data_IF_480614011735
#
_entry.id   IF_480614011735
#
_cell.length_a   1.000
_cell.length_b   1.000
_cell.length_c   1.000
_cell.angle_alpha   90.00
_cell.angle_beta   90.00
_cell.angle_gamma   90.00
#
_symmetry.space_group_name_H-M   'P 1'
#
loop_
_entity.id
_entity.type
_entity.pdbx_description
1 polymer ?
#
# COMPACT_ATOMS: atom_id res chain seq x y z
N UNK A 1 -7.47 0.37 11.07
CA UNK A 1 -8.03 1.88 10.13
C UNK A 1 -9.50 1.42 9.40
N UNK A 2 -10.70 2.28 9.11
CA UNK A 2 -12.21 1.51 8.56
C UNK A 2 -11.72 2.02 6.84
N UNK A 3 -11.29 0.81 6.02
CA UNK A 3 -11.21 1.04 4.78
C UNK A 3 -12.51 0.77 4.03
N UNK A 4 -13.38 -0.61 4.16
CA UNK A 4 -14.90 -0.57 3.55
C UNK A 4 -16.00 -0.19 4.45
N UNK A 5 -17.28 -0.13 3.76
CA UNK A 5 -18.22 -0.02 4.51
C UNK A 5 -18.87 -0.58 5.35
N UNK A 6 -19.04 -0.04 6.99
CA UNK A 6 -20.29 -0.67 7.90
C UNK A 6 -21.25 -1.28 7.83
N UNK A 7 -21.82 -0.78 6.82
CA UNK A 7 -23.09 -1.26 6.48
C UNK A 7 -23.02 -2.68 6.55
N UNK A 8 -24.48 -3.00 7.61
CA UNK A 8 -24.67 -4.63 7.37
C UNK A 8 -25.25 -5.27 6.88
N UNK A 9 -26.22 -4.55 5.81
CA UNK A 9 -27.09 -5.12 4.84
C UNK A 9 -26.52 -4.58 3.42
N UNK A 10 -25.12 -5.88 3.59
CA UNK A 10 -24.85 -5.47 2.01
C UNK A 10 -24.68 -6.39 0.88
N UNK A 11 -24.88 -6.04 -0.15
CA UNK A 11 -25.47 -6.76 -1.76
C UNK A 11 -24.69 -7.84 -1.62
N UNK A 12 -25.53 -9.48 -2.25
CA UNK A 12 -24.67 -10.23 -1.77
C UNK A 12 -25.20 -11.05 -2.90
N UNK A 13 -24.24 -12.27 -3.40
CA UNK A 13 -24.88 -13.14 -4.54
C UNK A 13 -25.91 -13.78 -4.23
N UNK A 14 -26.63 -14.44 -5.15
CA UNK A 14 -27.78 -15.28 -5.20
C UNK A 14 -27.57 -15.81 -6.07
N UNK A 15 -27.71 -17.21 -5.89
CA UNK A 15 -27.08 -18.53 -7.62
C UNK A 15 -28.55 -18.47 -8.18
N UNK A 16 -29.94 -17.84 -7.71
CA UNK A 16 -31.08 -17.51 -8.59
C UNK A 16 -31.94 -16.51 -7.96
N UNK A 17 -32.01 -15.48 -8.90
CA UNK A 17 -32.73 -14.15 -8.53
C UNK A 17 -34.12 -14.87 -8.60
N UNK A 18 -34.82 -14.68 -8.15
CA UNK A 18 -36.53 -14.94 -8.22
C UNK A 18 -37.17 -13.55 -8.56
N UNK A 19 -38.34 -13.36 -9.26
CA UNK A 19 -38.84 -12.27 -9.56
C UNK A 19 -39.34 -10.77 -8.35
N UNK A 20 -39.15 -11.85 -7.23
CA UNK A 20 -39.50 -10.55 -5.99
C UNK A 20 -38.47 -10.39 -5.26
N UNK A 21 -36.84 -10.52 -5.80
CA UNK A 21 -35.96 -9.80 -5.12
C UNK A 21 -35.56 -8.50 -6.20
N UNK A 22 -35.03 -7.82 -5.07
CA UNK A 22 -34.00 -6.79 -5.59
C UNK A 22 -32.91 -7.03 -6.13
N UNK A 23 -33.05 -6.34 -7.78
CA UNK A 23 -31.38 -6.86 -8.24
C UNK A 23 -30.63 -5.96 -7.82
N UNK A 24 -30.77 -5.01 -7.23
CA UNK A 24 -29.63 -3.98 -6.68
C UNK A 24 -28.86 -4.86 -5.15
N UNK A 25 -29.68 -5.60 -4.53
CA UNK A 25 -29.38 -5.98 -3.16
C UNK A 25 -28.57 -7.91 -3.38
N UNK A 26 -29.34 -8.52 -4.64
CA UNK A 26 -29.47 -10.12 -4.84
C UNK A 26 -28.71 -10.22 -6.29
N UNK A 27 -27.64 -10.10 -5.88
CA UNK A 27 -26.72 -10.41 -6.90
C UNK A 27 -26.20 -11.97 -7.89
N UNK A 28 -26.29 -11.90 -9.25
CA UNK A 28 -25.97 -13.31 -9.74
C UNK A 28 -24.30 -13.55 -9.80
N UNK A 29 -23.69 -12.84 -8.54
CA UNK A 29 -22.10 -12.71 -7.97
C UNK A 29 -21.91 -12.31 -6.98
N UNK A 30 -21.34 -12.67 -6.63
CA UNK A 30 -20.04 -12.23 -5.18
C UNK A 30 -19.79 -10.75 -5.06
N UNK A 31 -20.32 -9.55 -5.04
CA UNK A 31 -19.56 -8.02 -5.10
C UNK A 31 -18.26 -7.91 -4.66
N UNK A 32 -17.75 -7.66 -5.21
CA UNK A 32 -15.96 -7.05 -5.19
C UNK A 32 -16.40 -6.00 -4.33
N UNK A 33 -16.41 -5.16 -2.96
CA UNK A 33 -16.25 -3.80 -2.67
C UNK A 33 -14.83 -3.13 -2.74
N UNK A 34 -14.73 -2.26 -3.50
CA UNK A 34 -13.77 -1.27 -3.81
C UNK A 34 -13.63 -0.06 -2.91
N UNK A 35 -12.74 0.16 -2.51
CA UNK A 35 -12.93 1.88 -1.45
C UNK A 35 -11.77 2.93 -2.05
N UNK A 36 -11.85 3.94 -2.11
CA UNK A 36 -10.84 4.89 -2.78
C UNK A 36 -10.24 6.12 -1.85
N UNK A 37 -9.17 6.63 -1.65
CA UNK A 37 -8.76 7.58 -0.55
C UNK A 37 -7.61 7.80 -1.40
N UNK A 38 -7.98 9.48 -0.84
CA UNK A 38 -6.40 10.66 -1.85
C UNK A 38 -5.35 10.63 -1.07
N UNK A 39 -5.45 10.34 0.68
CA UNK A 39 -4.46 10.02 1.57
C UNK A 39 -3.57 8.67 2.01
N UNK A 40 -4.55 7.60 1.73
CA UNK A 40 -4.18 6.21 2.04
C UNK A 40 -5.02 6.16 3.80
N UNK A 41 -5.71 6.98 3.95
CA UNK A 41 -5.73 7.13 5.70
C UNK A 41 -7.30 7.38 5.65
N UNK A 42 -7.77 8.34 4.99
CA UNK A 42 -9.36 8.07 4.97
C UNK A 42 -10.49 7.67 3.39
N UNK A 43 -11.17 7.07 3.78
CA UNK A 43 -11.41 5.96 2.78
C UNK A 43 -12.80 6.35 2.29
N UNK A 44 -13.42 5.93 1.18
CA UNK A 44 -14.81 6.22 0.83
C UNK A 44 -15.05 4.90 0.28
N UNK A 45 -15.95 4.32 0.26
CA UNK A 45 -16.29 2.90 -0.12
C UNK A 45 -16.88 3.22 -1.09
N UNK A 46 -17.42 2.20 -1.94
CA UNK A 46 -18.72 2.58 -3.04
C UNK A 46 -20.18 2.07 -2.27
N UNK A 47 -19.94 1.33 -1.89
CA UNK A 47 -21.12 0.53 -0.92
C UNK A 47 -22.01 1.94 -0.13
N UNK A 48 -20.57 2.73 0.58
CA UNK A 48 -21.14 3.95 0.82
C UNK A 48 -21.58 5.41 0.34
N UNK A 49 -21.98 4.79 -1.27
CA UNK A 49 -22.18 6.03 -2.01
C UNK A 49 -23.58 5.50 -2.65
N UNK A 50 -24.33 6.44 -2.18
CA UNK A 50 -25.65 6.48 -2.73
C UNK A 50 -26.11 6.24 -4.09
N UNK A 51 -25.32 7.19 -4.90
CA UNK A 51 -25.61 7.30 -6.18
C UNK A 51 -25.12 6.17 -7.45
N UNK A 52 -24.42 5.19 -6.37
CA UNK A 52 -23.81 3.73 -7.07
C UNK A 52 -24.27 2.21 -6.77
N UNK A 53 -25.65 2.91 -6.05
CA UNK A 53 -26.41 1.58 -5.88
C UNK A 53 -26.81 1.10 -6.83
N UNK A 54 -26.42 -0.38 -7.49
CA UNK A 54 -26.86 -1.32 -8.61
C UNK A 54 -25.63 -1.08 -9.13
N UNK A 55 -24.24 -0.89 -9.12
CA UNK A 55 -23.29 -0.65 -9.96
C UNK A 55 -22.12 -1.70 -9.13
N UNK A 56 -22.42 -2.49 -8.84
CA UNK A 56 -20.87 -3.28 -8.08
C UNK A 56 -19.59 -4.14 -9.16
N UNK A 57 -18.76 -4.42 -8.36
CA UNK A 57 -17.20 -4.79 -8.88
C UNK A 57 -18.04 -6.20 -8.96
N UNK A 58 -17.74 -6.98 -10.32
CA UNK A 58 -17.64 -8.59 -10.15
C UNK A 58 -16.64 -9.09 -10.40
N UNK A 59 -15.16 -8.58 -11.31
CA UNK A 59 -14.50 -9.14 -11.25
C UNK A 59 -13.31 -7.96 -11.20
N UNK A 60 -11.80 -8.09 -10.91
CA UNK A 60 -10.91 -7.68 -10.96
C UNK A 60 -9.62 -8.52 -11.32
N UNK A 61 -8.63 -7.50 -12.97
CA UNK A 61 -7.69 -8.60 -13.30
C UNK A 61 -6.31 -8.38 -12.52
N UNK A 62 -5.95 -9.83 -12.54
CA UNK A 62 -4.41 -9.80 -12.10
C UNK A 62 -3.78 -8.49 -12.40
N UNK A 63 -2.58 -8.20 -11.28
CA UNK A 63 -1.75 -7.40 -11.61
C UNK A 63 -0.38 -7.87 -11.81
N UNK A 64 -0.31 -7.38 -13.32
CA UNK A 64 1.36 -8.01 -13.76
C UNK A 64 2.12 -7.22 -13.17
N UNK A 65 3.36 -8.08 -13.24
CA UNK A 65 4.90 -7.55 -12.85
C UNK A 65 5.51 -6.74 -13.77
N UNK A 66 5.82 -5.62 -13.52
CA UNK A 66 6.46 -5.17 -15.11
C UNK A 66 7.77 -4.31 -14.49
N UNK A 67 8.57 -5.20 -14.92
CA UNK A 67 10.48 -4.37 -15.03
C UNK A 67 11.14 -3.79 -16.15
N UNK A 68 11.95 -3.07 -15.78
CA UNK A 68 12.79 -1.96 -16.61
C UNK A 68 14.43 -2.66 -15.90
N UNK A 69 15.20 -3.62 -16.79
CA UNK A 69 16.76 -4.26 -15.93
C UNK A 69 17.32 -3.07 -16.96
N UNK A 70 18.51 -2.12 -16.17
CA UNK A 70 19.47 -1.92 -16.86
C UNK A 70 20.80 -2.44 -16.52
N UNK A 71 21.12 -3.05 -18.02
CA UNK A 71 21.98 -3.64 -18.09
C UNK A 71 23.14 -2.88 -19.25
N UNK A 72 24.56 -3.36 -18.80
CA UNK A 72 25.99 -2.80 -19.46
C UNK A 72 26.93 -4.06 -19.45
N UNK A 73 27.36 -3.59 -21.01
CA UNK A 73 28.35 -4.32 -21.13
C UNK A 73 29.65 -4.17 -20.89
N UNK A 74 30.61 -5.03 -20.46
CA UNK A 74 31.41 -4.80 -19.78
C UNK A 74 32.55 -5.38 -21.01
N UNK A 75 33.52 -4.60 -21.62
CA UNK A 75 34.15 -4.48 -22.53
C UNK A 75 33.95 -5.55 -23.73
N UNK A 76 34.85 -6.82 -23.61
CA UNK A 76 34.73 -7.79 -25.10
C UNK A 76 33.83 -8.75 -24.28
N UNK A 77 33.57 -9.17 -22.70
CA UNK A 77 32.94 -10.56 -22.21
C UNK A 77 31.75 -10.76 -23.07
N UNK A 78 31.04 -11.74 -23.09
CA UNK A 78 30.10 -11.85 -23.67
C UNK A 78 28.92 -12.10 -22.43
N UNK A 79 28.06 -11.54 -22.71
CA UNK A 79 27.08 -11.50 -21.94
C UNK A 79 26.89 -9.76 -21.32
N UNK A 80 25.98 -9.66 -20.58
CA UNK A 80 25.90 -8.31 -19.70
C UNK A 80 25.81 -8.33 -18.33
N UNK A 81 26.14 -7.55 -17.40
CA UNK A 81 26.03 -6.93 -16.22
C UNK A 81 24.38 -6.24 -15.89
N UNK A 82 24.17 -6.97 -14.93
CA UNK A 82 22.73 -6.04 -14.48
C UNK A 82 23.17 -5.26 -13.40
N UNK A 83 23.17 -3.68 -13.87
CA UNK A 83 23.17 -2.92 -12.46
C UNK A 83 22.08 -2.40 -12.00
N UNK A 84 20.76 -2.44 -12.59
CA UNK A 84 19.36 -2.19 -11.56
C UNK A 84 18.72 -2.41 -12.18
N UNK A 85 17.70 -2.88 -11.63
CA UNK A 85 16.20 -3.45 -11.82
C UNK A 85 15.54 -2.46 -11.44
N UNK A 86 14.29 -1.60 -11.90
CA UNK A 86 13.03 -0.90 -11.03
C UNK A 86 12.06 -1.60 -11.38
N UNK A 87 11.06 -1.34 -11.10
CA UNK A 87 9.38 -1.83 -11.04
C UNK A 87 8.77 -1.01 -12.00
N UNK A 88 7.93 -0.66 -12.78
CA UNK A 88 7.76 0.15 -13.66
C UNK A 88 6.18 0.19 -13.69
N UNK A 89 5.21 1.35 -14.14
CA UNK A 89 4.02 1.79 -14.14
C UNK A 89 3.44 -0.01 -15.02
N UNK A 90 2.14 -0.14 -14.29
CA UNK A 90 1.66 -1.02 -14.74
C UNK A 90 -0.09 -0.91 -14.92
N UNK A 91 -1.00 -1.55 -15.46
CA UNK A 91 -2.24 -1.54 -15.86
C UNK A 91 -3.05 -2.52 -15.48
N UNK A 92 -4.04 -2.79 -14.76
CA UNK A 92 -5.14 -4.02 -14.32
C UNK A 92 -6.55 -3.18 -14.81
N UNK A 93 -7.50 -3.96 -14.75
CA UNK A 93 -8.66 -3.77 -15.11
C UNK A 93 -9.35 -4.25 -13.81
N UNK A 94 -10.81 -3.27 -13.61
CA UNK A 94 -11.72 -4.12 -12.97
C UNK A 94 -13.12 -3.55 -13.86
N UNK A 95 -13.90 -4.40 -13.28
CA UNK A 95 -15.21 -4.96 -14.46
C UNK A 95 -16.42 -4.41 -13.59
N UNK A 96 -17.33 -3.31 -13.74
CA UNK A 96 -18.35 -2.65 -12.87
C UNK A 96 -19.26 -3.51 -13.81
N UNK A 97 -20.52 -3.91 -13.54
CA UNK A 97 -22.00 -4.21 -13.84
C UNK A 97 -22.92 -3.42 -13.06
N UNK A 98 -23.90 -3.08 -13.68
CA UNK A 98 -25.24 -2.29 -13.15
C UNK A 98 -26.16 -2.50 -13.64
N UNK A 99 -27.15 -2.80 -13.12
CA UNK A 99 -28.95 -2.58 -13.18
C UNK A 99 -29.84 -1.85 -12.56
N UNK A 100 -30.57 -0.70 -12.98
CA UNK A 100 -31.14 0.06 -12.65
C UNK A 100 -32.72 -0.36 -12.71
N UNK A 101 -33.67 0.61 -12.54
CA UNK A 101 -34.73 0.46 -12.41
C UNK A 101 -35.44 0.99 -13.94
N UNK A 102 -34.42 1.78 -14.63
CA UNK A 102 -35.53 2.46 -15.90
C UNK A 102 -34.11 3.10 -17.07
N UNK A 103 -33.92 3.41 -17.91
CA UNK A 103 -33.05 3.91 -18.69
C UNK A 103 -32.38 5.41 -18.09
N UNK A 104 -33.10 6.19 -16.90
CA UNK A 104 -32.47 7.31 -16.44
C UNK A 104 -31.59 6.70 -15.15
N UNK A 105 -31.88 5.82 -14.91
CA UNK A 105 -30.90 5.48 -13.69
C UNK A 105 -29.74 4.77 -14.51
N UNK A 106 -29.48 4.47 -15.22
CA UNK A 106 -29.01 4.06 -16.29
C UNK A 106 -27.67 4.95 -16.16
N UNK A 107 -27.84 6.40 -16.77
CA UNK A 107 -27.27 7.58 -17.00
C UNK A 107 -26.74 8.00 -15.67
N UNK A 108 -27.61 7.99 -14.99
CA UNK A 108 -27.13 8.99 -13.37
C UNK A 108 -26.06 7.79 -12.96
N UNK A 109 -26.30 6.69 -12.86
CA UNK A 109 -25.08 5.49 -12.34
C UNK A 109 -23.84 5.55 -12.99
N UNK A 110 -23.79 5.43 -14.48
CA UNK A 110 -22.67 6.18 -15.18
C UNK A 110 -21.90 7.31 -14.90
N UNK A 111 -22.43 8.50 -14.60
CA UNK A 111 -22.18 9.75 -14.36
C UNK A 111 -21.80 9.73 -13.32
N UNK A 112 -22.59 9.01 -12.29
CA UNK A 112 -22.07 9.10 -11.10
C UNK A 112 -20.57 7.94 -10.58
N UNK A 113 -20.61 6.96 -11.11
CA UNK A 113 -19.16 5.91 -11.67
C UNK A 113 -18.09 6.96 -12.01
N UNK A 114 -18.11 7.68 -12.80
CA UNK A 114 -17.41 9.02 -13.81
C UNK A 114 -16.58 9.84 -12.17
N UNK A 115 -17.64 10.40 -11.72
CA UNK A 115 -17.20 11.48 -10.76
C UNK A 115 -16.66 10.61 -9.64
N UNK A 116 -16.93 9.25 -8.77
CA UNK A 116 -16.23 8.81 -8.26
C UNK A 116 -15.01 8.30 -8.48
N UNK A 117 -14.55 7.48 -9.66
CA UNK A 117 -13.58 7.34 -9.89
C UNK A 117 -12.34 7.84 -10.43
N UNK A 118 -13.14 8.77 -11.34
CA UNK A 118 -12.17 9.57 -12.38
C UNK A 118 -11.64 11.42 -11.77
N UNK A 119 -10.28 11.11 -11.14
CA UNK A 119 -9.85 12.82 -10.64
C UNK A 119 -8.84 12.99 -11.28
N UNK A 120 -8.74 14.51 -10.73
CA UNK A 120 -7.26 14.73 -11.50
C UNK A 120 -5.87 14.54 -10.73
N UNK A 121 -5.65 14.10 -9.63
CA UNK A 121 -4.91 13.25 -8.98
C UNK A 121 -4.88 12.08 -8.61
N UNK A 122 -4.16 10.98 -8.60
CA UNK A 122 -3.56 9.80 -8.39
C UNK A 122 -4.20 9.53 -6.97
N UNK A 123 -4.95 8.31 -6.87
CA UNK A 123 -5.68 8.01 -5.38
C UNK A 123 -5.34 6.46 -5.14
N UNK A 124 -5.36 6.46 -3.74
CA UNK A 124 -5.14 5.05 -3.21
C UNK A 124 -6.46 4.12 -3.31
N UNK A 125 -6.28 2.79 -4.23
CA UNK A 125 -7.69 2.33 -4.25
C UNK A 125 -7.23 0.73 -3.58
N UNK A 126 -8.24 0.20 -2.86
CA UNK A 126 -8.00 -1.17 -1.74
C UNK A 126 -9.39 -2.08 -2.42
N UNK A 127 -9.22 -3.68 -2.42
CA UNK A 127 -10.39 -4.31 -2.81
C UNK A 127 -10.81 -5.27 -1.38
N UNK A 128 -12.12 -5.46 -1.35
CA UNK A 128 -12.25 -6.08 -0.52
C UNK A 128 -12.21 -7.51 -0.31
N UNK A 129 -11.59 -8.15 -1.42
CA UNK A 129 -11.32 -9.48 -1.74
C UNK A 129 -9.81 -9.66 -0.92
N UNK A 130 -8.34 -8.54 -1.49
CA UNK A 130 -7.66 -8.60 -0.82
C UNK A 130 -7.64 -7.09 0.58
N UNK A 131 -8.02 -6.96 1.45
CA UNK A 131 -8.30 -5.77 2.28
C UNK A 131 -7.20 -5.33 2.54
N UNK A 132 -5.82 -6.11 3.01
CA UNK A 132 -4.64 -5.27 2.95
C UNK A 132 -3.48 -4.59 2.20
N UNK A 133 -4.42 -4.61 0.73
CA UNK A 133 -3.56 -4.40 -0.22
C UNK A 133 -3.81 -2.78 -0.82
N UNK A 134 -3.31 -2.06 -0.89
CA UNK A 134 -4.06 -0.77 -1.91
C UNK A 134 -2.41 -0.29 -2.90
N UNK A 135 -3.33 -0.08 -4.23
CA UNK A 135 -2.38 0.44 -5.01
C UNK A 135 -2.85 2.24 -5.35
N UNK A 136 -1.75 2.52 -6.20
CA UNK A 136 -2.20 4.02 -6.11
C UNK A 136 -2.05 4.60 -7.57
N UNK A 137 -3.09 4.54 -8.24
CA UNK A 137 -3.84 4.65 -9.44
C UNK A 137 -4.23 6.36 -9.75
N UNK A 138 -4.31 6.00 -10.67
CA UNK A 138 -5.36 7.19 -12.40
C UNK A 138 -5.80 5.78 -13.01
N UNK A 139 -7.58 6.19 -12.67
CA UNK A 139 -8.51 5.73 -13.25
C UNK A 139 -8.67 5.89 -14.56
N UNK A 140 -9.35 5.35 -15.79
CA UNK A 140 -9.98 5.70 -16.99
C UNK A 140 -11.18 4.47 -16.87
N UNK A 141 -12.26 5.20 -16.93
CA UNK A 141 -13.35 4.66 -17.17
C UNK A 141 -14.28 4.24 -18.75
N UNK A 142 -14.17 3.12 -19.09
CA UNK A 142 -14.59 3.22 -20.43
C UNK A 142 -15.74 3.55 -20.66
N UNK A 143 -16.55 3.59 -21.98
CA UNK A 143 -17.36 3.60 -22.53
C UNK A 143 -18.82 2.13 -21.83
N UNK A 144 -19.74 2.57 -21.46
CA UNK A 144 -20.85 1.46 -21.17
C UNK A 144 -21.03 0.48 -22.34
N UNK A 145 -20.66 -0.50 -22.48
CA UNK A 145 -21.53 -1.77 -23.01
C UNK A 145 -23.15 -1.76 -22.39
N UNK A 146 -24.20 -1.71 -23.24
CA UNK A 146 -25.53 -1.71 -22.55
C UNK A 146 -26.28 -3.53 -22.82
N UNK A 147 -26.36 -3.96 -21.84
CA UNK A 147 -27.01 -5.13 -22.00
C UNK A 147 -28.57 -5.18 -22.23
N UNK A 148 -29.01 -3.97 -21.52
CA UNK A 148 -30.36 -3.67 -22.02
C UNK A 148 -30.59 -2.18 -21.86
N UNK A 149 -32.65 -2.00 -21.56
CA UNK A 149 -32.79 -0.70 -21.57
C UNK A 149 -32.55 -0.11 -19.74
N UNK A 150 -32.11 -1.18 -19.16
CA UNK A 150 -31.84 -0.99 -17.69
C UNK A 150 -30.81 -1.30 -17.43
N UNK A 151 -29.71 -1.78 -18.02
CA UNK A 151 -28.52 -2.50 -17.15
C UNK A 151 -27.20 -1.76 -18.30
N UNK A 152 -25.92 -2.21 -18.13
CA UNK A 152 -24.71 -2.06 -18.47
C UNK A 152 -23.99 -2.75 -17.77
N UNK A 153 -22.10 -2.52 -18.69
CA UNK A 153 -21.77 -3.30 -17.92
C UNK A 153 -19.84 -2.32 -18.75
N UNK A 154 -19.15 -1.96 -17.47
CA UNK A 154 -18.54 -1.05 -17.64
C UNK A 154 -17.00 -1.32 -17.62
N UNK A 155 -15.81 -1.22 -18.06
CA UNK A 155 -13.97 -1.45 -17.67
C UNK A 155 -13.82 -0.30 -17.32
N UNK A 156 -12.96 -0.44 -16.13
CA UNK A 156 -12.28 0.53 -15.35
C UNK A 156 -10.73 0.09 -15.47
N UNK A 157 -9.92 1.38 -16.61
CA UNK A 157 -8.56 0.43 -16.41
C UNK A 157 -8.07 1.49 -15.15
N UNK A 158 -7.20 1.04 -14.19
CA UNK A 158 -6.57 1.40 -13.29
C UNK A 158 -4.75 1.12 -14.00
N UNK A 159 -4.40 2.62 -13.74
CA UNK A 159 -2.97 2.26 -14.23
C UNK A 159 -2.62 2.69 -12.45
N UNK A 160 -1.56 1.64 -11.97
CA UNK A 160 -0.56 1.75 -10.91
C UNK A 160 0.91 2.59 -11.22
N UNK A 161 0.87 3.44 -10.52
CA UNK A 161 1.61 4.22 -10.71
C UNK A 161 3.45 4.30 -10.01
N UNK A 162 3.11 3.13 -9.01
CA UNK A 162 4.15 2.57 -8.12
C UNK A 162 4.64 1.42 -8.25
N UNK A 163 4.03 0.66 -9.59
CA UNK A 163 4.16 -0.27 -9.66
C UNK A 163 4.09 -1.58 -8.63
N UNK A 164 4.04 -1.50 -7.93
CA UNK A 164 3.83 -2.39 -6.51
C UNK A 164 2.80 -2.37 -6.00
N UNK A 165 2.23 -3.00 -5.03
CA UNK A 165 1.26 -2.47 -3.95
C UNK A 165 1.88 -2.37 -2.94
N UNK A 166 1.01 -1.63 -2.13
CA UNK A 166 1.42 -1.35 -0.34
C UNK A 166 0.18 -1.79 0.91
N UNK A 167 1.03 -2.01 1.61
CA UNK A 167 0.13 -2.53 2.73
C UNK A 167 -1.10 -1.33 3.19
N UNK A 168 -2.31 -1.65 3.63
CA UNK A 168 -2.97 -0.64 3.93
C UNK A 168 -3.10 -0.36 5.38
N UNK A 169 -1.68 0.43 6.34
CA UNK A 169 -1.46 0.87 7.42
C UNK A 169 0.16 0.66 7.07
N UNK A 170 0.69 0.58 8.60
CA UNK A 170 2.19 0.34 8.68
C UNK A 170 2.41 -1.23 9.79
N UNK A 171 3.27 -1.34 9.85
CA UNK A 171 4.09 -2.30 11.24
C UNK A 171 3.84 -2.06 12.58
N UNK A 172 3.36 -0.59 12.49
CA UNK A 172 2.31 -0.35 13.82
C UNK A 172 0.98 -0.67 13.72
N UNK A 173 0.11 -0.93 12.73
CA UNK A 173 -1.43 -0.79 12.67
C UNK A 173 -1.46 -2.62 12.74
N UNK A 174 -0.17 -3.63 12.87
CA UNK A 174 -0.28 -4.93 12.64
C UNK A 174 -1.09 -5.53 11.28
N UNK A 175 -0.39 -4.62 10.18
CA UNK A 175 -0.28 -5.50 9.38
C UNK A 175 0.34 -6.46 8.92
N UNK A 176 -0.49 -7.66 8.96
CA UNK A 176 -0.07 -8.72 8.08
C UNK A 176 0.25 -9.28 6.86
N UNK A 177 1.36 -9.86 6.27
CA UNK A 177 1.41 -10.20 5.48
C UNK A 177 0.58 -11.03 4.41
N UNK A 178 0.74 -10.93 3.76
CA UNK A 178 -0.48 -11.58 2.62
C UNK A 178 -0.04 -12.30 1.72
N UNK A 179 -0.41 -13.41 1.61
CA UNK A 179 -0.27 -14.07 0.38
C UNK A 179 0.76 -15.13 0.65
N UNK A 180 2.01 -14.88 1.57
CA UNK A 180 3.12 -15.98 1.75
C UNK A 180 3.55 -16.77 2.65
N UNK A 181 2.29 -17.38 2.90
CA UNK A 181 1.75 -18.78 4.24
C UNK A 181 2.62 -18.01 5.60
N UNK A 182 2.80 -16.60 5.84
CA UNK A 182 3.61 -16.32 6.88
C UNK A 182 1.86 -16.07 7.99
N UNK A 183 1.97 -16.72 8.81
CA UNK A 183 0.95 -16.96 9.94
C UNK A 183 0.72 -15.41 10.14
N UNK A 184 -0.25 -15.04 10.72
CA UNK A 184 -1.07 -13.54 11.39
C UNK A 184 0.01 -13.70 12.71
N UNK A 185 1.38 -13.96 13.08
CA UNK A 185 2.12 -13.73 13.73
C UNK A 185 2.57 -12.04 13.90
N UNK A 186 1.70 -11.67 15.16
CA UNK A 186 2.24 -10.41 15.61
C UNK A 186 3.47 -9.98 15.69
N UNK A 187 4.29 -9.43 14.99
CA UNK A 187 5.99 -9.29 14.81
C UNK A 187 5.89 -8.55 15.78
N UNK A 188 7.01 -8.06 16.72
CA UNK A 188 7.35 -7.06 17.64
C UNK A 188 8.21 -5.81 16.34
N UNK A 189 8.02 -4.81 16.36
CA UNK A 189 8.39 -3.15 15.41
C UNK A 189 9.03 -2.41 17.20
N UNK A 190 9.00 -2.94 18.34
CA UNK A 190 9.12 -2.14 19.08
C UNK A 190 10.39 -2.86 20.27
N UNK A 191 11.03 -2.60 20.76
CA UNK A 191 12.22 -2.88 21.31
C UNK A 191 12.93 -1.57 22.51
N UNK A 192 13.27 -2.76 23.63
CA UNK A 192 14.07 -2.26 24.98
C UNK A 192 15.03 -2.25 24.80
N UNK A 193 16.03 -3.25 24.29
CA UNK A 193 16.82 -4.25 23.73
C UNK A 193 17.79 -3.75 22.61
N UNK A 194 19.40 -3.26 22.95
CA UNK A 194 20.11 -2.68 22.31
C UNK A 194 20.59 -3.73 20.89
N UNK A 195 20.47 -5.04 20.99
CA UNK A 195 19.87 -5.96 20.32
C UNK A 195 18.89 -6.18 19.72
N UNK A 196 18.43 -6.63 18.44
CA UNK A 196 17.06 -6.90 17.92
C UNK A 196 17.24 -7.26 16.78
N UNK A 197 15.68 -8.38 16.58
CA UNK A 197 15.99 -8.58 15.40
C UNK A 197 14.25 -7.97 14.41
N UNK A 198 14.49 -6.74 13.00
CA UNK A 198 13.94 -6.53 12.66
C UNK A 198 13.26 -7.38 11.13
N UNK A 199 11.36 -7.48 11.26
CA UNK A 199 11.35 -8.13 9.92
C UNK A 199 10.60 -7.30 8.75
N UNK A 200 11.33 -7.53 8.37
CA UNK A 200 10.58 -6.77 6.30
C UNK A 200 10.02 -8.08 5.73
N UNK A 201 8.82 -8.12 5.93
CA UNK A 201 7.59 -8.95 5.07
C UNK A 201 7.70 -8.41 4.06
N UNK A 202 8.42 -7.34 3.63
CA UNK A 202 7.84 -6.75 2.02
C UNK A 202 8.65 -7.85 0.71
N UNK A 203 8.19 -8.05 -0.47
CA UNK A 203 8.91 -8.44 -1.36
C UNK A 203 10.18 -7.74 -1.75
N UNK A 204 10.26 -6.72 -1.71
CA UNK A 204 11.72 -5.67 -1.95
C UNK A 204 12.00 -5.19 -0.77
N UNK A 205 13.38 -4.68 -1.04
CA UNK A 205 14.79 -3.87 0.12
C UNK A 205 13.69 -2.29 0.49
N UNK A 206 13.62 -2.47 2.01
CA UNK A 206 13.01 -0.80 2.24
C UNK A 206 14.02 -0.66 1.99
N UNK A 207 14.30 0.61 1.32
CA UNK A 207 15.52 1.82 0.74
C UNK A 207 14.70 3.23 1.25
N UNK A 208 14.50 4.31 1.55
CA UNK A 208 14.32 5.45 1.87
C UNK A 208 15.00 6.89 0.90
N UNK A 209 16.10 6.24 0.71
CA UNK A 209 17.04 7.14 -0.26
C UNK A 209 16.58 7.20 -1.61
N UNK A 210 16.30 5.98 -1.80
CA UNK A 210 17.02 5.64 -3.33
C UNK A 210 15.46 4.82 -4.46
N UNK A 211 14.84 4.71 -3.29
CA UNK A 211 13.36 4.24 -3.44
C UNK A 211 12.01 4.98 -2.95
N UNK A 212 12.72 6.23 -1.85
CA UNK A 212 11.37 6.72 -1.39
C UNK A 212 10.27 5.97 -0.75
N UNK A 213 10.50 4.63 -0.52
CA UNK A 213 9.81 3.99 0.70
C UNK A 213 10.03 4.42 2.33
N UNK A 214 8.64 4.80 2.79
CA UNK A 214 8.75 4.86 3.91
C UNK A 214 9.35 4.36 4.88
N UNK A 215 10.23 4.83 5.91
CA UNK A 215 10.78 4.37 6.78
C UNK A 215 11.01 5.08 8.16
N UNK A 216 10.37 5.45 8.97
CA UNK A 216 10.67 5.87 10.54
C UNK A 216 10.90 5.01 11.61
N UNK A 217 12.30 5.29 12.06
CA UNK A 217 12.96 4.78 13.44
C UNK A 217 12.74 5.68 14.51
N UNK A 218 11.70 5.55 15.39
CA UNK A 218 12.00 6.29 16.48
C UNK A 218 12.69 5.85 17.79
N UNK A 219 13.37 6.79 18.34
CA UNK A 219 14.06 6.17 19.49
C UNK A 219 13.03 7.48 20.88
N UNK A 220 12.88 6.52 21.88
CA UNK A 220 12.43 7.58 23.01
C UNK A 220 13.34 6.97 23.97
N UNK A 221 14.15 8.20 24.28
CA UNK A 221 15.42 7.86 25.64
C UNK A 221 16.67 8.86 26.04
N UNK A 222 17.36 8.28 26.19
CA UNK A 222 19.11 8.85 26.69
C UNK A 222 19.96 8.53 25.36
N UNK A 223 20.67 9.15 25.50
CA UNK A 223 22.24 8.83 24.82
C UNK A 223 23.36 9.87 25.71
N UNK A 224 24.24 9.40 26.17
CA UNK A 224 25.75 9.98 26.74
C UNK A 224 26.17 10.60 25.95
N UNK A 225 26.32 10.20 24.26
CA UNK A 225 26.91 11.09 23.47
C UNK A 225 27.37 9.42 22.55
N UNK A 226 27.77 9.52 21.35
CA UNK A 226 28.41 9.07 20.47
C UNK A 226 27.29 7.36 20.08
N UNK A 227 26.28 8.03 19.94
CA UNK A 227 24.90 6.98 19.48
C UNK A 227 25.37 6.61 18.35
N UNK A 228 24.98 5.13 17.77
CA UNK A 228 25.02 4.63 16.93
C UNK A 228 23.94 3.70 16.30
N UNK A 229 23.60 3.69 15.56
CA UNK A 229 22.43 2.63 15.08
C UNK A 229 23.09 1.87 13.83
N UNK A 230 23.09 0.83 13.79
CA UNK A 230 23.83 -0.43 12.74
C UNK A 230 22.70 -1.24 12.71
N UNK A 231 22.54 -1.61 11.21
CA UNK A 231 22.22 -2.65 10.32
C UNK A 231 23.24 -3.62 10.49
N UNK A 232 23.50 -4.74 11.36
CA UNK A 232 24.56 -5.83 10.70
C UNK A 232 24.23 -6.49 9.61
N UNK A 233 22.57 -6.51 9.02
CA UNK A 233 22.55 -7.60 7.77
C UNK A 233 23.09 -6.64 6.20
N UNK A 234 22.64 -5.28 6.45
CA UNK A 234 22.89 -4.59 5.33
C UNK A 234 24.63 -3.77 5.19
N UNK A 235 24.83 -4.00 6.59
CA UNK A 235 26.11 -3.19 6.82
C UNK A 235 25.68 -1.44 7.11
N UNK A 236 24.69 -0.74 7.00
CA UNK A 236 24.28 0.33 7.03
C UNK A 236 24.10 1.08 8.80
N UNK A 237 24.62 2.09 9.01
CA UNK A 237 24.62 2.64 9.99
C UNK A 237 24.77 4.20 10.13
N UNK A 238 24.14 5.15 11.22
CA UNK A 238 23.83 6.85 11.30
C UNK A 238 24.58 6.46 12.45
N UNK A 239 25.28 7.68 13.17
CA UNK A 239 25.92 7.74 14.09
C UNK A 239 25.17 9.30 14.33
N UNK A 240 25.40 9.47 16.20
CA UNK A 240 25.19 11.15 16.41
C UNK A 240 26.21 11.46 18.02
N UNK A 241 27.16 11.81 17.48
CA UNK A 241 28.42 12.19 18.72
C UNK A 241 27.77 12.62 20.34
N UNK A 242 26.81 13.91 19.72
CA UNK A 242 26.14 14.30 20.82
C UNK A 242 25.69 13.76 21.79
N UNK A 243 25.58 14.33 23.10
CA UNK A 243 24.44 13.54 24.13
C UNK A 243 23.09 13.78 23.36
N UNK A 244 22.34 13.31 23.92
CA UNK A 244 20.84 13.74 24.02
C UNK A 244 19.78 12.85 24.94
N UNK A 245 18.69 13.53 24.93
CA UNK A 245 17.33 13.03 25.68
C UNK A 245 16.26 13.28 24.99
N UNK A 246 14.90 12.64 25.32
CA UNK A 246 14.23 12.68 25.13
C UNK A 246 13.32 11.95 23.39
N UNK A 247 12.64 12.57 22.49
CA UNK A 247 12.38 11.49 21.55
C UNK A 247 13.10 12.32 19.71
N UNK A 248 14.05 11.27 19.78
CA UNK A 248 14.77 11.23 18.00
C UNK A 248 14.27 10.32 16.87
N UNK A 249 14.19 10.64 16.16
CA UNK A 249 13.20 10.36 15.13
C UNK A 249 14.41 10.26 13.75
N UNK A 250 14.68 9.13 13.67
CA UNK A 250 14.98 9.18 11.58
C UNK A 250 13.54 8.81 10.75
N UNK A 251 13.30 10.09 9.99
CA UNK A 251 12.15 10.30 9.40
C UNK A 251 13.10 9.75 7.46
N UNK A 252 12.77 8.54 6.77
CA UNK A 252 13.41 7.98 5.88
C UNK A 252 15.03 8.48 6.06
N UNK A 253 15.09 9.98 5.28
CA UNK A 253 16.78 10.55 5.27
C UNK A 253 16.88 11.60 6.19
N UNK A 254 15.93 12.07 7.26
CA UNK A 254 15.80 12.91 8.01
C UNK A 254 15.92 12.80 9.16
N UNK A 255 17.08 13.09 10.27
CA UNK A 255 17.11 13.13 11.59
C UNK A 255 16.30 14.05 11.93
N UNK A 256 15.57 13.91 13.45
CA UNK A 256 15.09 15.04 14.08
C UNK A 256 15.03 14.45 15.62
N UNK A 257 15.48 15.66 16.45
CA UNK A 257 15.23 15.13 18.05
C UNK A 257 14.74 16.31 18.00
N UNK A 258 13.54 15.81 19.15
CA UNK A 258 12.38 16.90 19.51
C UNK A 258 11.68 17.52 18.71
N UNK A 259 11.10 16.84 17.44
CA UNK A 259 10.84 17.72 16.39
C UNK A 259 11.26 18.38 15.44
N UNK A 260 12.71 19.13 15.87
CA UNK A 260 13.57 20.00 15.39
C UNK A 260 14.42 19.15 14.40
N UNK A 261 15.39 19.60 13.13
CA UNK A 261 16.08 19.22 12.66
C UNK A 261 17.40 18.67 13.06
N UNK A 262 17.71 17.60 13.13
CA UNK A 262 19.31 17.30 14.26
C UNK A 262 20.11 16.82 12.64
N UNK A 263 19.81 17.37 11.60
CA UNK A 263 21.06 16.23 10.68
C UNK A 263 22.23 16.67 10.77
N UNK A 264 22.60 18.27 11.47
CA UNK A 264 23.98 18.53 11.06
C UNK A 264 24.59 17.51 12.30
N UNK A 265 24.00 17.13 13.22
CA UNK A 265 24.69 16.30 14.48
C UNK A 265 24.94 14.96 14.14
N UNK A 266 24.22 14.25 13.01
CA UNK A 266 25.00 13.56 12.69
C UNK A 266 25.97 12.88 11.40
N UNK A 267 26.20 11.87 11.19
CA UNK A 267 27.06 11.68 9.89
C UNK A 267 26.66 11.21 8.43
N UNK A 268 25.45 12.20 8.30
CA UNK A 268 24.34 11.72 7.33
C UNK A 268 23.81 10.00 6.53
N UNK A 269 24.13 9.05 7.61
CA UNK A 269 23.68 7.68 7.21
C UNK A 269 22.40 7.67 7.25
N UNK A 270 22.66 6.29 6.29
CA UNK A 270 20.99 6.02 5.99
C UNK A 270 20.73 4.27 6.58
N UNK A 271 19.77 3.96 6.49
CA UNK A 271 19.07 2.80 7.27
C UNK A 271 18.24 1.97 6.14
N UNK A 272 18.58 0.86 5.57
CA UNK A 272 17.52 -0.12 4.66
C UNK A 272 16.97 -0.83 5.50
N UNK A 273 16.28 -1.98 5.44
CA UNK A 273 15.55 -3.06 5.60
C UNK A 273 15.73 -4.23 4.49
N UNK A 274 16.83 -4.93 4.53
CA UNK A 274 16.44 -6.19 3.01
C UNK A 274 15.50 -6.76 3.44
N UNK A 275 14.80 -7.62 2.92
CA UNK A 275 13.55 -8.56 2.51
C UNK A 275 14.72 -9.85 3.66
N UNK A 276 13.13 -10.11 4.37
CA UNK A 276 12.91 -11.00 6.01
C UNK A 276 13.83 -10.02 7.23
N UNK A 277 14.70 -11.18 7.48
CA UNK A 277 15.18 -10.77 9.16
C UNK A 277 16.50 -9.68 9.12
N UNK A 278 16.19 -8.44 9.78
CA UNK A 278 17.21 -7.73 9.78
C UNK A 278 17.97 -7.44 10.79
N UNK A 279 19.13 -7.57 11.53
CA UNK A 279 20.04 -8.02 12.58
C UNK A 279 20.28 -6.36 13.31
N UNK A 280 19.65 -5.37 14.14
CA UNK A 280 20.32 -4.70 14.89
C UNK A 280 21.01 -4.58 15.36
N UNK A 281 21.77 -3.13 15.76
CA UNK A 281 22.46 -2.94 17.30
C UNK A 281 22.49 -1.59 17.58
N UNK A 282 22.32 -1.06 18.53
CA UNK A 282 22.37 0.59 18.87
C UNK A 282 23.55 0.58 20.10
N UNK A 283 24.92 1.39 19.80
CA UNK A 283 25.44 2.01 20.62
C UNK A 283 25.23 2.96 21.65
N UNK A 284 25.08 2.88 22.85
CA UNK A 284 25.06 4.25 23.35
C UNK A 284 23.58 4.72 23.51
N UNK A 285 22.31 3.85 23.71
CA UNK A 285 21.57 4.22 23.93
C UNK A 285 20.55 3.80 25.25
N UNK A 286 19.89 4.50 26.02
CA UNK A 286 18.96 3.65 26.47
C UNK A 286 17.58 4.23 26.64
N UNK A 287 16.85 3.09 26.25
CA UNK A 287 15.55 3.60 25.97
C UNK A 287 14.53 2.89 25.23
N UNK A 288 13.28 2.80 24.37
CA UNK A 288 12.56 2.43 23.50
C UNK A 288 12.98 2.75 22.09
N UNK A 289 13.37 1.70 21.38
CA UNK A 289 13.31 1.90 19.60
C UNK A 289 11.98 1.09 18.87
N UNK A 290 11.70 2.40 18.14
CA UNK A 290 10.54 1.53 17.03
C UNK A 290 10.11 1.92 15.90
N UNK A 291 10.10 0.53 15.05
CA UNK A 291 9.96 0.68 13.66
C UNK A 291 8.75 0.96 12.97
N UNK A 292 8.49 2.27 12.07
CA UNK A 292 7.40 2.13 11.66
C UNK A 292 7.47 2.49 10.11
N UNK A 293 6.54 1.20 8.96
CA UNK A 293 6.97 1.38 7.79
C UNK A 293 5.89 -0.05 6.81
N UNK A 294 5.41 0.57 5.91
CA UNK A 294 4.57 -0.04 5.47
C UNK A 294 5.11 -1.56 4.66
N UNK A 295 4.93 -2.38 4.51
CA UNK A 295 5.53 -3.60 3.49
C UNK A 295 4.45 -3.00 2.18
N UNK A 296 5.50 -3.72 0.78
CA UNK A 296 5.24 -3.39 -0.03
C UNK A 296 5.55 -4.95 -0.87
N UNK A 297 4.24 -5.19 -1.67
CA UNK A 297 4.56 -6.28 -2.52
C UNK A 297 4.74 -6.34 -4.29
N UNK A 298 5.13 -7.30 -4.79
CA UNK A 298 4.93 -7.10 -6.05
C UNK A 298 3.86 -7.62 -7.21
N UNK A 299 3.12 -8.21 -6.49
CA UNK A 299 1.73 -8.44 -6.79
C UNK A 299 0.19 -7.57 -6.17
#
# INVERSE_FOLDING_TARGET
MQVFSKQTDKPQATPFLTPSQDPTKYLPFDPIEWSISSDGKTWNSDFDQPDLVGAYCYLHSPVPIIETNNLEKLGINDGQRLNSTSYELRTFTMNIWFVGMNEADMYLAYDALQRFMVSRDPFWICFSDWPQRMYYVKAAVAQPTYLSDKGWTAVITLTDLYGMSRSVGTTLDHVMGFGNNERAKQLPYSFTSNDFVVHNGSDVRIDPERRSHPLTITLDGSSSGNMKITNKTTGDSISRPEKWSGTWVLDGVNPLLNKNNDGINTDHGIITLQKGDNSFHIDNFSGKVTFDFPLWWLS
#
